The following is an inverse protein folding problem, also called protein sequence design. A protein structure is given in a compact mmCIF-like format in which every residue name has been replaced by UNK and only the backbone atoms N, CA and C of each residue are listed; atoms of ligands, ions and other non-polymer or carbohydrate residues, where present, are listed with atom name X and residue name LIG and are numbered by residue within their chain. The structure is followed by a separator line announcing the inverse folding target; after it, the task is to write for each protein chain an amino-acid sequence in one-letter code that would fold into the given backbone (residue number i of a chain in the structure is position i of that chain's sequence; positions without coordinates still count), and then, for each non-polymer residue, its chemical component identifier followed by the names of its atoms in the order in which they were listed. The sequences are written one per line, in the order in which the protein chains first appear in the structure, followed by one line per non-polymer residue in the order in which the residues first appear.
data_IF_368584399469
#
_entry.id   IF_368584399469
#
_cell.length_a   1.000
_cell.length_b   1.000
_cell.length_c   1.000
_cell.angle_alpha   90.00
_cell.angle_beta   90.00
_cell.angle_gamma   90.00
#
_symmetry.space_group_name_H-M   'P 1'
#
loop_
_entity.id
_entity.type
_entity.pdbx_description
1 polymer ?
#
# COMPACT_ATOMS: atom_id res chain seq x y z
N UNK A 1 -47.93 -105.79 7.70
CA UNK A 1 -47.90 -104.68 8.35
C UNK A 1 -46.75 -104.16 7.52
N UNK A 2 -46.45 -102.90 6.97
CA UNK A 2 -45.39 -101.90 6.22
C UNK A 2 -44.63 -101.54 7.26
N UNK A 3 -43.09 -101.80 7.53
CA UNK A 3 -42.57 -101.06 8.13
C UNK A 3 -42.25 -99.35 7.60
N UNK A 4 -42.42 -98.63 8.02
CA UNK A 4 -42.44 -97.46 7.36
C UNK A 4 -40.89 -97.25 8.26
N UNK A 5 -39.80 -97.07 7.30
CA UNK A 5 -38.36 -97.05 8.00
C UNK A 5 -38.78 -95.08 7.59
N UNK A 6 -38.55 -94.78 9.20
CA UNK A 6 -38.42 -93.21 8.98
C UNK A 6 -37.31 -93.38 8.30
N UNK A 7 -37.19 -92.03 7.79
CA UNK A 7 -35.93 -91.48 7.05
C UNK A 7 -34.40 -91.13 8.38
N UNK A 8 -32.99 -91.81 7.61
CA UNK A 8 -32.34 -91.24 8.85
C UNK A 8 -32.10 -89.63 8.87
N UNK A 9 -32.37 -89.12 9.82
CA UNK A 9 -32.53 -87.45 10.16
C UNK A 9 -31.44 -86.51 10.16
N UNK A 10 -31.21 -86.06 9.02
CA UNK A 10 -30.41 -85.14 8.21
C UNK A 10 -30.16 -84.07 9.30
N UNK A 11 -30.94 -83.79 10.47
CA UNK A 11 -30.63 -83.07 11.18
C UNK A 11 -29.17 -82.83 11.50
N UNK A 12 -28.86 -81.07 11.69
CA UNK A 12 -27.70 -80.91 12.94
C UNK A 12 -27.08 -80.08 13.89
N UNK A 13 -27.10 -80.72 14.86
CA UNK A 13 -26.53 -80.46 16.41
C UNK A 13 -25.69 -79.38 16.54
N UNK A 14 -25.91 -78.03 16.82
CA UNK A 14 -25.20 -77.19 17.10
C UNK A 14 -25.50 -76.23 18.80
N UNK A 15 -24.71 -75.36 19.54
CA UNK A 15 -24.86 -75.28 20.54
C UNK A 15 -26.10 -75.76 21.47
N UNK A 16 -26.07 -77.18 21.67
CA UNK A 16 -27.46 -77.46 22.08
C UNK A 16 -28.96 -77.87 21.34
N UNK A 17 -28.79 -77.15 19.83
CA UNK A 17 -30.37 -76.79 19.23
C UNK A 17 -30.01 -77.63 18.11
N UNK A 18 -30.65 -78.75 17.66
CA UNK A 18 -31.19 -79.45 16.49
C UNK A 18 -31.72 -78.63 15.39
N UNK A 19 -31.13 -78.63 14.57
CA UNK A 19 -31.18 -77.50 12.84
C UNK A 19 -31.67 -78.10 12.00
N UNK A 20 -32.97 -78.01 11.11
CA UNK A 20 -33.30 -78.54 10.22
C UNK A 20 -32.02 -78.27 9.03
N UNK A 21 -32.27 -80.07 7.98
CA UNK A 21 -31.39 -79.63 7.01
C UNK A 21 -31.66 -78.67 6.00
N UNK A 22 -30.58 -77.52 5.71
CA UNK A 22 -30.38 -76.73 4.72
C UNK A 22 -31.01 -75.61 6.20
N UNK A 23 -31.35 -75.60 6.79
CA UNK A 23 -31.27 -73.96 7.46
C UNK A 23 -30.34 -73.09 7.32
N UNK A 24 -29.93 -72.06 7.62
CA UNK A 24 -28.97 -70.67 7.93
C UNK A 24 -29.26 -69.98 8.80
N UNK A 25 -28.47 -69.41 9.47
CA UNK A 25 -28.54 -68.78 10.79
C UNK A 25 -27.09 -67.68 11.22
N UNK A 26 -27.40 -66.90 11.77
CA UNK A 26 -26.26 -65.61 12.18
C UNK A 26 -26.06 -65.68 13.67
N UNK A 27 -24.84 -66.03 14.01
CA UNK A 27 -24.32 -65.75 15.49
C UNK A 27 -23.87 -64.96 16.03
N UNK A 28 -23.16 -64.44 17.14
CA UNK A 28 -23.36 -63.17 17.63
C UNK A 28 -21.19 -63.39 17.36
N UNK A 29 -20.90 -62.29 17.04
CA UNK A 29 -19.44 -62.77 16.37
C UNK A 29 -19.33 -62.07 14.73
N UNK A 30 -21.23 -62.16 14.17
CA UNK A 30 -20.95 -62.27 12.37
C UNK A 30 -20.70 -63.56 12.05
N UNK A 31 -21.12 -64.51 12.45
CA UNK A 31 -20.83 -65.31 11.95
C UNK A 31 -21.84 -66.29 11.26
N UNK A 32 -21.62 -66.84 9.95
CA UNK A 32 -22.83 -67.64 8.90
C UNK A 32 -22.47 -68.92 9.37
N UNK A 33 -24.04 -69.60 9.76
CA UNK A 33 -23.48 -71.25 9.81
C UNK A 33 -25.12 -71.23 8.61
N UNK A 34 -24.56 -73.03 8.09
CA UNK A 34 -25.81 -73.68 7.42
C UNK A 34 -25.52 -75.31 8.03
N UNK A 35 -26.78 -75.70 8.07
CA UNK A 35 -26.87 -77.02 7.82
C UNK A 35 -26.75 -77.75 6.93
N UNK A 36 -25.62 -78.56 6.91
CA UNK A 36 -25.39 -79.57 5.27
C UNK A 36 -25.51 -80.84 5.27
N UNK A 37 -26.41 -81.72 5.20
CA UNK A 37 -26.23 -83.11 5.57
C UNK A 37 -25.47 -83.72 6.99
N UNK A 38 -25.61 -83.23 8.15
CA UNK A 38 -25.64 -83.42 9.44
C UNK A 38 -24.32 -82.56 9.70
N UNK A 39 -23.27 -81.72 9.04
CA UNK A 39 -22.30 -80.80 9.33
C UNK A 39 -23.05 -79.51 9.32
N UNK A 40 -22.74 -78.92 10.55
CA UNK A 40 -22.72 -77.47 10.71
C UNK A 40 -21.61 -76.34 9.77
N UNK A 41 -21.71 -75.71 9.16
CA UNK A 41 -20.67 -75.35 8.09
C UNK A 41 -20.94 -73.67 8.68
N UNK A 42 -19.86 -73.01 9.27
CA UNK A 42 -19.87 -71.79 9.28
C UNK A 42 -18.58 -70.57 9.47
N UNK A 43 -18.67 -69.45 8.56
CA UNK A 43 -17.99 -68.71 7.72
C UNK A 43 -17.87 -67.57 8.39
N UNK A 44 -17.37 -67.06 8.73
CA UNK A 44 -17.18 -65.29 9.04
C UNK A 44 -17.88 -64.55 8.00
N UNK A 45 -18.75 -63.85 8.31
CA UNK A 45 -19.63 -62.76 7.17
C UNK A 45 -18.71 -61.59 6.78
N UNK A 46 -17.96 -61.36 5.57
CA UNK A 46 -17.49 -60.16 5.34
C UNK A 46 -18.06 -58.97 4.51
N UNK A 47 -18.29 -58.40 5.36
CA UNK A 47 -19.16 -56.90 5.24
C UNK A 47 -18.07 -56.39 4.06
N UNK A 48 -18.79 -55.52 2.72
CA UNK A 48 -18.45 -54.51 2.48
C UNK A 48 -18.90 -53.37 2.58
N UNK A 49 -18.10 -52.37 3.12
CA UNK A 49 -18.28 -51.26 3.63
C UNK A 49 -17.83 -49.84 2.59
N UNK A 50 -18.17 -49.39 1.80
CA UNK A 50 -17.82 -48.31 0.89
C UNK A 50 -17.91 -46.65 1.48
N UNK A 51 -17.79 -46.68 2.59
CA UNK A 51 -17.85 -45.29 3.02
C UNK A 51 -17.18 -45.07 4.82
N UNK A 52 -17.23 -44.08 4.80
CA UNK A 52 -15.93 -43.37 6.19
C UNK A 52 -17.05 -43.57 6.96
N UNK A 53 -17.81 -43.45 7.67
CA UNK A 53 -18.72 -43.16 8.67
C UNK A 53 -19.64 -44.06 8.51
N UNK A 54 -19.90 -45.32 8.59
CA UNK A 54 -20.79 -46.35 8.32
C UNK A 54 -21.59 -45.97 9.65
N UNK A 55 -23.15 -46.28 9.78
CA UNK A 55 -23.84 -46.46 10.93
C UNK A 55 -23.42 -47.61 11.62
N UNK A 56 -23.86 -48.16 12.48
CA UNK A 56 -23.70 -50.00 13.51
C UNK A 56 -25.03 -50.47 12.81
N UNK A 57 -24.20 -51.64 12.68
CA UNK A 57 -25.50 -52.63 12.09
C UNK A 57 -27.17 -52.66 13.12
N UNK A 58 -28.00 -52.56 12.20
CA UNK A 58 -29.07 -52.37 12.92
C UNK A 58 -29.73 -53.63 13.91
N UNK A 59 -30.60 -53.63 14.56
CA UNK A 59 -30.59 -54.74 15.75
C UNK A 59 -30.87 -55.70 15.21
N UNK A 60 -29.97 -56.92 15.75
CA UNK A 60 -30.18 -57.84 15.08
C UNK A 60 -29.02 -58.32 13.68
N UNK A 61 -28.81 -57.07 13.08
CA UNK A 61 -27.38 -57.08 11.60
C UNK A 61 -26.40 -57.80 12.10
N UNK A 62 -25.57 -58.28 10.84
CA UNK A 62 -24.16 -58.37 10.83
C UNK A 62 -23.06 -57.10 10.67
N UNK A 63 -23.96 -56.70 9.32
CA UNK A 63 -23.12 -55.61 9.00
C UNK A 63 -23.43 -54.43 8.76
N UNK A 64 -22.06 -53.33 9.25
CA UNK A 64 -22.66 -51.64 9.41
C UNK A 64 -23.46 -51.15 8.03
N UNK A 65 -24.12 -49.93 8.03
CA UNK A 65 -24.99 -49.69 6.67
C UNK A 65 -24.39 -47.94 6.58
N UNK A 66 -24.37 -47.62 5.40
CA UNK A 66 -23.98 -46.79 4.72
C UNK A 66 -25.55 -45.70 4.90
N UNK A 67 -26.51 -46.21 4.96
CA UNK A 67 -27.63 -44.96 5.07
C UNK A 67 -27.57 -43.60 6.04
N UNK A 68 -26.45 -43.24 6.86
CA UNK A 68 -26.47 -42.42 7.33
C UNK A 68 -25.05 -42.38 7.69
N UNK A 69 -24.60 -41.27 8.82
CA UNK A 69 -23.10 -41.22 9.55
C UNK A 69 -22.76 -41.25 10.89
N UNK A 70 -21.85 -42.21 10.95
CA UNK A 70 -21.79 -42.05 12.33
C UNK A 70 -20.57 -41.26 12.68
N UNK A 71 -20.62 -40.31 13.80
CA UNK A 71 -19.84 -38.89 13.97
C UNK A 71 -19.75 -38.73 14.74
N UNK A 72 -18.72 -38.76 15.55
CA UNK A 72 -18.82 -38.54 17.74
C UNK A 72 -19.61 -39.66 18.41
N UNK A 73 -19.62 -40.73 17.88
CA UNK A 73 -20.81 -41.61 19.13
C UNK A 73 -22.54 -40.89 18.57
N UNK A 74 -22.37 -39.87 17.61
CA UNK A 74 -24.14 -39.44 17.43
C UNK A 74 -24.11 -39.83 15.95
N UNK A 75 -25.54 -40.57 15.31
CA UNK A 75 -25.93 -40.77 14.19
C UNK A 75 -26.78 -39.76 13.62
N UNK A 76 -26.34 -39.54 12.22
CA UNK A 76 -26.64 -38.09 11.20
C UNK A 76 -27.56 -39.77 10.79
N UNK A 77 -28.39 -38.36 9.91
CA UNK A 77 -29.18 -39.21 8.62
C UNK A 77 -29.02 -38.52 7.85
N UNK A 78 -28.91 -39.03 6.24
CA UNK A 78 -28.72 -38.66 5.13
C UNK A 78 -29.49 -37.63 4.67
N UNK A 79 -28.27 -36.00 4.51
CA UNK A 79 -28.53 -34.93 4.25
C UNK A 79 -28.71 -34.02 5.55
N UNK A 80 -28.22 -34.73 6.72
CA UNK A 80 -27.55 -33.57 8.04
C UNK A 80 -26.25 -32.88 8.14
N UNK A 81 -26.95 -31.76 8.01
CA UNK A 81 -26.28 -30.07 8.30
C UNK A 81 -25.92 -30.35 9.64
N UNK A 82 -24.37 -29.95 10.36
CA UNK A 82 -23.87 -30.14 11.85
C UNK A 82 -22.73 -29.34 11.90
N UNK A 83 -22.87 -28.82 13.02
CA UNK A 83 -21.64 -28.05 13.32
C UNK A 83 -21.35 -29.02 14.23
N UNK A 84 -19.52 -29.36 14.15
CA UNK A 84 -19.18 -30.48 15.11
C UNK A 84 -18.85 -29.49 16.42
N UNK A 85 -18.39 -28.08 16.63
CA UNK A 85 -17.88 -27.29 17.65
C UNK A 85 -18.40 -25.73 17.17
N UNK A 86 -18.76 -25.29 17.76
CA UNK A 86 -19.25 -23.83 18.41
C UNK A 86 -18.30 -22.53 18.25
N UNK A 87 -17.07 -22.90 17.98
CA UNK A 87 -15.78 -22.03 17.54
C UNK A 87 -15.23 -22.15 16.31
N UNK A 88 -15.38 -22.83 15.79
CA UNK A 88 -14.42 -22.95 14.14
C UNK A 88 -15.34 -22.76 12.55
N UNK A 89 -16.53 -22.70 13.30
CA UNK A 89 -17.44 -22.75 12.30
C UNK A 89 -17.25 -23.60 11.01
N UNK A 90 -16.93 -24.53 11.50
CA UNK A 90 -16.66 -25.98 10.49
C UNK A 90 -18.20 -26.27 10.09
N UNK A 91 -18.53 -26.62 9.01
CA UNK A 91 -20.03 -27.21 8.95
C UNK A 91 -19.76 -28.50 8.26
N UNK A 92 -20.59 -30.05 9.14
CA UNK A 92 -20.54 -30.81 8.35
C UNK A 92 -21.78 -31.56 7.83
N UNK A 93 -21.45 -31.97 6.85
CA UNK A 93 -23.01 -32.65 5.77
C UNK A 93 -22.41 -34.46 6.36
N UNK A 94 -23.72 -34.88 5.90
CA UNK A 94 -23.46 -36.67 5.68
C UNK A 94 -24.45 -36.60 4.87
N UNK A 95 -23.45 -37.43 3.46
CA UNK A 95 -23.97 -38.20 2.48
C UNK A 95 -23.17 -39.42 2.23
N UNK A 96 -24.23 -40.34 1.88
CA UNK A 96 -23.96 -41.61 1.79
C UNK A 96 -23.23 -42.14 2.91
N UNK A 97 -22.93 -41.99 3.88
CA UNK A 97 -22.54 -42.19 4.83
C UNK A 97 -21.12 -41.92 4.57
N UNK A 98 -20.93 -41.00 4.43
CA UNK A 98 -19.84 -40.30 4.26
C UNK A 98 -19.48 -38.43 4.86
N UNK A 99 -18.83 -38.38 6.13
CA UNK A 99 -18.87 -36.36 6.89
C UNK A 99 -18.11 -35.96 6.04
N UNK A 100 -18.73 -35.10 5.27
CA UNK A 100 -17.73 -33.89 4.36
C UNK A 100 -17.83 -32.51 5.39
N UNK A 101 -16.34 -32.02 5.77
CA UNK A 101 -16.40 -31.18 6.65
C UNK A 101 -15.72 -30.20 5.93
N UNK A 102 -16.74 -28.47 5.94
CA UNK A 102 -15.85 -27.26 4.99
C UNK A 102 -15.62 -25.97 6.38
N UNK A 103 -14.37 -26.27 6.72
CA UNK A 103 -14.09 -24.52 7.45
C UNK A 103 -13.11 -23.99 6.84
N UNK A 104 -13.56 -22.76 6.84
CA UNK A 104 -13.34 -21.44 6.20
C UNK A 104 -11.89 -21.37 6.66
N UNK A 105 -11.45 -21.02 5.29
CA UNK A 105 -9.85 -20.39 5.52
C UNK A 105 -9.83 -19.16 5.43
N UNK A 106 -9.18 -18.76 6.78
CA UNK A 106 -8.94 -17.01 6.92
C UNK A 106 -7.95 -16.50 6.86
N UNK A 107 -8.34 -15.33 5.72
CA UNK A 107 -7.15 -14.62 4.96
C UNK A 107 -5.83 -14.03 5.88
N UNK A 108 -4.47 -14.51 5.83
CA UNK A 108 -3.70 -13.64 6.27
C UNK A 108 -3.75 -12.47 6.84
N UNK A 109 -4.13 -11.84 7.84
CA UNK A 109 -3.43 -10.38 8.38
C UNK A 109 -3.98 -9.57 7.67
N UNK A 110 -5.21 -9.05 7.50
CA UNK A 110 -5.84 -8.05 7.42
C UNK A 110 -7.72 -8.18 8.31
N UNK A 111 -7.64 -7.54 9.89
CA UNK A 111 -8.61 -7.40 10.03
C UNK A 111 -8.87 -6.07 10.73
N UNK A 112 -10.01 -5.12 10.87
CA UNK A 112 -10.10 -3.63 11.28
C UNK A 112 -11.02 -4.11 12.57
N UNK A 113 -11.32 -5.02 13.39
CA UNK A 113 -11.66 -5.36 14.97
C UNK A 113 -11.63 -6.43 15.32
N UNK A 114 -11.90 -6.55 16.68
CA UNK A 114 -12.14 -7.72 17.37
C UNK A 114 -13.79 -7.94 17.43
N UNK A 115 -14.96 -8.25 16.59
CA UNK A 115 -15.97 -8.53 17.02
C UNK A 115 -16.42 -9.74 17.41
N UNK A 116 -16.78 -10.27 18.87
CA UNK A 116 -17.02 -11.74 19.09
C UNK A 116 -17.83 -12.51 18.93
N UNK A 117 -18.25 -12.22 17.47
CA UNK A 117 -19.05 -13.56 16.51
C UNK A 117 -18.62 -14.20 15.08
N UNK A 118 -17.89 -13.73 14.96
CA UNK A 118 -17.05 -14.20 13.66
C UNK A 118 -16.27 -15.33 13.71
N UNK A 119 -15.89 -16.28 12.89
CA UNK A 119 -15.40 -17.44 13.00
C UNK A 119 -13.89 -17.70 12.72
N UNK A 120 -13.71 -15.93 12.30
CA UNK A 120 -11.88 -16.13 12.40
C UNK A 120 -11.71 -15.02 13.54
N UNK A 121 -11.42 -15.31 14.71
CA UNK A 121 -10.62 -14.95 16.15
C UNK A 121 -9.18 -14.46 15.43
N UNK A 122 -9.39 -13.51 14.53
CA UNK A 122 -8.05 -13.09 13.70
C UNK A 122 -7.51 -12.33 15.26
N UNK A 123 -5.83 -13.34 15.36
CA UNK A 123 -5.18 -12.74 16.59
C UNK A 123 -4.09 -11.78 15.30
N UNK A 124 -4.35 -10.53 15.65
CA UNK A 124 -3.20 -9.95 14.68
C UNK A 124 -2.01 -10.61 14.60
N UNK A 125 -0.95 -11.17 14.01
CA UNK A 125 0.13 -11.60 14.01
C UNK A 125 1.31 -10.79 14.69
N UNK A 126 1.58 -10.97 15.89
CA UNK A 126 2.58 -10.29 16.35
C UNK A 126 4.36 -10.62 15.81
N UNK A 127 5.16 -9.60 15.41
CA UNK A 127 6.15 -10.13 15.28
C UNK A 127 7.80 -9.88 16.03
N UNK A 128 7.90 -11.53 16.11
CA UNK A 128 9.37 -11.23 16.88
C UNK A 128 10.73 -10.12 15.90
N UNK A 129 11.34 -9.87 16.83
CA UNK A 129 12.60 -8.70 16.02
C UNK A 129 13.59 -8.26 16.97
N UNK A 130 14.37 -9.02 16.68
CA UNK A 130 15.62 -8.72 17.74
C UNK A 130 15.44 -8.88 19.10
N UNK A 131 14.65 -9.90 19.27
CA UNK A 131 13.76 -10.43 20.48
C UNK A 131 13.50 -9.34 21.32
N UNK A 132 12.54 -8.26 20.33
CA UNK A 132 11.16 -7.42 20.86
C UNK A 132 10.22 -8.49 20.09
N UNK A 133 8.88 -7.92 21.20
CA UNK A 133 7.71 -8.27 20.41
C UNK A 133 7.03 -6.69 20.15
N UNK A 134 6.56 -6.92 18.64
CA UNK A 134 5.92 -5.90 17.87
C UNK A 134 4.89 -6.20 17.78
N UNK A 135 3.56 -5.55 17.78
CA UNK A 135 2.27 -5.33 17.52
C UNK A 135 1.68 -5.33 15.85
N UNK A 136 0.86 -5.91 15.66
CA UNK A 136 0.47 -5.73 13.80
C UNK A 136 0.12 -4.16 14.09
N UNK A 137 0.96 -3.94 12.89
CA UNK A 137 0.88 -2.55 12.53
C UNK A 137 1.72 -1.79 13.45
N UNK A 138 2.56 -1.95 14.20
CA UNK A 138 3.65 -0.82 15.05
C UNK A 138 4.54 -0.86 14.07
N UNK A 139 5.22 0.65 14.50
CA UNK A 139 6.27 1.35 13.26
C UNK A 139 7.18 1.15 14.32
N UNK A 140 8.52 1.14 13.57
CA UNK A 140 9.65 1.23 14.79
C UNK A 140 11.04 1.31 13.94
N UNK A 141 11.80 2.13 14.18
CA UNK A 141 13.00 2.22 13.95
C UNK A 141 14.12 1.16 14.73
N UNK A 142 15.49 1.07 13.84
CA UNK A 142 16.02 0.34 14.47
C UNK A 142 17.12 1.02 15.36
N UNK A 143 17.59 0.33 16.67
CA UNK A 143 18.87 0.82 17.11
C UNK A 143 19.06 2.30 16.65
N UNK A 144 18.09 3.55 17.36
CA UNK A 144 18.42 4.97 16.96
C UNK A 144 19.05 4.97 15.63
N UNK A 145 18.97 4.27 14.83
CA UNK A 145 19.08 4.84 13.08
C UNK A 145 17.58 5.50 13.07
N UNK A 146 16.96 6.29 13.18
CA UNK A 146 16.23 6.98 12.47
C UNK A 146 15.84 7.11 11.10
N UNK A 147 16.73 6.52 9.96
CA UNK A 147 16.74 6.35 8.78
C UNK A 147 16.25 4.85 8.03
N UNK A 148 15.77 4.35 9.14
CA UNK A 148 14.87 2.45 8.70
C UNK A 148 13.71 2.93 9.46
N UNK A 149 12.96 2.43 9.04
CA UNK A 149 11.77 2.16 9.50
C UNK A 149 11.20 1.31 8.86
N UNK A 150 10.74 0.33 10.02
CA UNK A 150 10.46 -0.99 10.07
C UNK A 150 8.29 -1.22 10.29
N UNK A 151 8.11 -1.63 9.82
CA UNK A 151 6.63 -2.29 10.03
C UNK A 151 6.16 -3.56 10.30
N UNK A 152 5.28 -3.81 11.21
CA UNK A 152 5.07 -5.50 11.91
C UNK A 152 3.52 -5.93 10.68
N UNK A 153 4.01 -6.61 9.84
CA UNK A 153 2.71 -6.90 8.87
C UNK A 153 2.68 -8.21 9.34
N UNK A 154 1.44 -9.12 9.51
CA UNK A 154 0.65 -10.04 9.51
C UNK A 154 1.74 -11.30 10.31
N UNK A 155 2.35 -10.67 11.16
CA UNK A 155 3.76 -11.44 12.13
C UNK A 155 5.30 -11.36 11.17
N UNK A 156 5.60 -10.90 9.94
CA UNK A 156 6.66 -10.37 9.60
C UNK A 156 7.11 -8.99 9.54
N UNK A 157 8.15 -8.76 9.75
CA UNK A 157 8.96 -7.66 9.54
C UNK A 157 9.26 -7.21 8.66
N UNK A 158 8.87 -5.70 8.05
CA UNK A 158 9.47 -5.50 6.77
C UNK A 158 10.18 -4.17 7.22
N UNK A 159 11.02 -3.87 6.59
CA UNK A 159 12.03 -2.68 6.45
C UNK A 159 12.09 -1.82 5.47
N UNK A 160 11.71 -0.74 5.38
CA UNK A 160 12.09 0.03 4.38
C UNK A 160 13.29 1.69 5.04
N UNK A 161 14.08 2.12 3.51
CA UNK A 161 14.75 2.98 3.91
C UNK A 161 14.88 4.38 2.99
N UNK A 162 15.16 5.40 3.46
CA UNK A 162 14.66 6.46 2.17
C UNK A 162 16.55 6.79 1.91
N UNK A 163 16.30 6.62 0.36
CA UNK A 163 17.28 6.95 -0.32
C UNK A 163 17.95 8.26 -0.13
N UNK A 164 19.43 8.70 -0.29
CA UNK A 164 19.24 10.18 -0.15
C UNK A 164 19.69 10.46 -1.60
N UNK A 165 19.51 11.92 -1.76
CA UNK A 165 19.50 12.61 -2.71
C UNK A 165 20.87 12.79 -3.05
N UNK A 166 21.30 12.90 -4.91
CA UNK A 166 22.58 13.02 -4.87
C UNK A 166 22.98 14.18 -4.65
N UNK A 167 24.02 14.51 -4.25
CA UNK A 167 24.80 15.72 -3.78
C UNK A 167 25.61 16.06 -5.33
N UNK A 168 25.82 18.01 -5.19
CA UNK A 168 26.41 18.26 -6.67
C UNK A 168 27.33 19.58 -6.24
N UNK A 169 28.18 18.59 -4.79
CA UNK A 169 29.50 19.25 -4.17
C UNK A 169 30.65 18.07 -4.02
N UNK A 170 31.83 18.34 -3.85
CA UNK A 170 33.09 17.77 -3.77
C UNK A 170 32.96 16.88 -2.51
N UNK A 171 33.27 15.61 -2.41
CA UNK A 171 33.27 14.95 -0.96
C UNK A 171 33.68 15.65 0.14
N UNK A 172 34.63 16.45 0.14
CA UNK A 172 35.32 17.15 0.68
C UNK A 172 34.27 18.32 1.30
N UNK A 173 32.99 18.55 0.97
CA UNK A 173 32.25 20.03 1.67
C UNK A 173 31.24 19.00 2.06
N UNK A 174 30.92 17.99 1.56
CA UNK A 174 29.90 16.51 2.13
C UNK A 174 29.86 16.90 4.24
N UNK A 175 29.13 17.18 4.40
CA UNK A 175 28.86 16.86 6.11
C UNK A 175 27.51 16.17 6.48
N UNK A 176 27.44 15.25 7.67
CA UNK A 176 27.10 14.21 7.74
C UNK A 176 26.31 14.74 9.36
N UNK A 177 25.40 15.35 9.59
CA UNK A 177 25.06 16.17 11.17
C UNK A 177 24.22 15.00 11.70
N UNK A 178 24.48 14.93 13.03
CA UNK A 178 23.91 14.07 13.93
C UNK A 178 22.63 13.55 14.24
N UNK A 179 22.27 12.39 14.27
CA UNK A 179 20.55 12.03 13.90
C UNK A 179 20.78 11.91 12.21
N UNK A 180 21.23 12.98 11.07
CA UNK A 180 20.85 12.98 10.10
C UNK A 180 20.97 11.81 9.01
N UNK A 181 20.23 11.02 8.36
CA UNK A 181 20.18 9.65 7.09
C UNK A 181 21.01 10.06 6.23
N UNK A 182 21.21 11.63 5.98
CA UNK A 182 22.39 12.06 4.51
C UNK A 182 22.87 12.76 4.46
N UNK A 183 23.98 13.04 3.79
CA UNK A 183 24.81 14.52 3.81
C UNK A 183 24.33 15.15 3.13
N UNK A 184 24.61 16.53 3.70
CA UNK A 184 24.59 18.03 3.04
C UNK A 184 25.77 18.60 2.80
N UNK A 185 25.74 19.43 1.52
CA UNK A 185 26.83 20.13 1.50
C UNK A 185 26.44 21.53 2.35
N UNK A 186 27.90 21.57 2.64
CA UNK A 186 28.18 23.09 3.36
C UNK A 186 28.49 23.95 2.49
N UNK A 187 27.39 24.88 2.91
CA UNK A 187 27.22 26.23 1.88
C UNK A 187 28.68 26.75 2.06
N UNK A 188 28.99 27.66 1.09
CA UNK A 188 30.39 28.03 0.74
C UNK A 188 29.79 29.56 1.51
N UNK A 189 30.54 30.26 2.21
CA UNK A 189 30.18 31.62 2.66
C UNK A 189 30.07 32.27 1.67
N UNK A 190 28.71 32.86 1.71
CA UNK A 190 28.30 33.80 0.43
C UNK A 190 29.75 34.69 0.26
N UNK A 191 29.77 34.91 -0.94
CA UNK A 191 30.60 35.76 -1.82
C UNK A 191 30.31 37.29 -1.13
N UNK A 192 31.24 37.79 -0.54
CA UNK A 192 31.32 39.23 0.38
C UNK A 192 30.95 40.16 -0.78
N UNK A 193 30.11 41.03 -0.35
CA UNK A 193 29.34 42.45 -0.76
C UNK A 193 30.37 43.02 -1.68
N UNK A 194 30.14 44.27 -1.78
CA UNK A 194 31.12 45.41 -2.07
C UNK A 194 30.48 46.64 -1.02
N UNK A 195 32.07 47.19 -0.60
CA UNK A 195 31.81 48.43 0.27
C UNK A 195 32.26 49.61 -0.52
N UNK A 196 31.48 50.76 -0.28
CA UNK A 196 31.67 51.91 -1.13
C UNK A 196 32.22 52.87 -0.41
N UNK A 197 32.51 52.72 1.15
CA UNK A 197 33.13 53.94 2.28
C UNK A 197 32.61 53.64 3.12
N UNK A 198 33.46 54.26 4.51
CA UNK A 198 33.47 54.35 5.98
C UNK A 198 32.28 54.45 6.75
N UNK A 199 31.07 54.42 6.00
CA UNK A 199 29.92 54.48 5.97
C UNK A 199 29.17 52.96 6.45
N UNK A 200 30.16 52.08 5.64
CA UNK A 200 29.69 50.61 5.77
C UNK A 200 28.28 49.94 5.26
N UNK A 201 27.76 50.37 4.40
CA UNK A 201 26.76 49.92 3.25
C UNK A 201 27.29 49.06 2.21
N UNK A 202 26.98 47.95 2.25
CA UNK A 202 27.44 46.33 1.67
C UNK A 202 26.42 46.35 0.96
N UNK A 203 26.63 46.37 -0.60
CA UNK A 203 25.76 45.92 -1.20
C UNK A 203 26.16 44.23 -2.25
N UNK A 204 24.99 43.38 -1.94
CA UNK A 204 25.31 41.82 -2.29
C UNK A 204 25.90 41.94 -3.86
N UNK A 205 26.60 40.68 -4.12
CA UNK A 205 27.17 40.75 -5.83
C UNK A 205 25.95 40.75 -6.87
N UNK A 206 26.11 41.98 -8.13
CA UNK A 206 25.60 41.63 -9.25
C UNK A 206 23.78 42.75 -8.50
N UNK A 207 23.89 43.42 -7.52
CA UNK A 207 23.48 44.79 -6.95
C UNK A 207 23.43 45.69 -8.08
N UNK A 208 22.60 46.60 -8.48
CA UNK A 208 22.97 48.31 -9.35
C UNK A 208 22.30 49.33 -8.32
N UNK A 209 23.50 50.18 -8.50
CA UNK A 209 22.62 51.21 -7.39
C UNK A 209 23.47 52.77 -8.50
N UNK A 210 22.76 53.92 -8.18
CA UNK A 210 23.24 54.88 -8.90
C UNK A 210 23.78 55.61 -7.41
N UNK A 211 24.56 55.97 -7.29
CA UNK A 211 25.36 56.78 -6.39
C UNK A 211 25.25 58.14 -6.19
N UNK A 212 23.38 58.63 -6.17
CA UNK A 212 23.05 60.09 -6.39
C UNK A 212 23.63 61.08 -7.59
N UNK A 213 24.19 60.52 -8.15
CA UNK A 213 23.93 61.07 -9.95
C UNK A 213 23.07 60.67 -10.11
N UNK A 214 22.18 60.83 -11.64
CA UNK A 214 21.25 59.62 -11.96
C UNK A 214 21.84 59.11 -13.07
N UNK A 215 22.89 59.89 -13.82
CA UNK A 215 23.67 59.53 -14.95
C UNK A 215 24.87 58.18 -15.02
N UNK A 216 25.08 58.06 -13.04
CA UNK A 216 25.88 57.29 -12.67
C UNK A 216 25.38 56.35 -11.88
N UNK A 217 25.56 54.70 -12.98
CA UNK A 217 25.31 53.14 -12.51
C UNK A 217 26.40 52.65 -11.70
N UNK A 218 26.47 52.13 -11.01
CA UNK A 218 27.37 50.99 -10.68
C UNK A 218 26.88 49.66 -10.01
N UNK A 219 27.45 48.63 -10.71
CA UNK A 219 27.60 46.92 -10.11
C UNK A 219 28.33 46.54 -9.32
N UNK A 220 27.69 46.05 -8.66
CA UNK A 220 28.96 44.99 -7.70
C UNK A 220 29.54 43.76 -8.20
N UNK A 221 30.07 43.83 -8.78
CA UNK A 221 31.23 42.54 -9.26
C UNK A 221 31.37 41.40 -8.67
N UNK A 222 31.89 40.12 -9.09
CA UNK A 222 32.09 39.15 -8.47
C UNK A 222 33.10 39.16 -7.31
N UNK A 223 34.12 39.92 -7.59
CA UNK A 223 35.63 39.87 -7.29
C UNK A 223 35.34 40.56 -6.18
N UNK A 224 34.13 41.59 -5.58
CA UNK A 224 34.31 42.55 -4.64
C UNK A 224 34.19 43.96 -5.59
N UNK A 225 34.74 44.19 -6.40
CA UNK A 225 34.88 45.51 -6.56
C UNK A 225 33.94 46.18 -7.42
N UNK A 226 33.61 47.56 -6.84
CA UNK A 226 32.58 48.14 -7.94
C UNK A 226 32.75 48.80 -9.47
N UNK A 227 32.14 48.56 -10.13
CA UNK A 227 32.72 49.10 -11.62
C UNK A 227 31.11 50.00 -12.07
N UNK A 228 31.29 51.04 -12.32
CA UNK A 228 30.52 52.51 -12.58
C UNK A 228 30.50 52.94 -13.69
N UNK A 229 29.51 53.48 -14.71
CA UNK A 229 29.53 53.39 -15.90
C UNK A 229 28.24 54.79 -15.75
N UNK A 230 29.29 56.02 -16.55
CA UNK A 230 28.64 56.99 -16.65
C UNK A 230 27.79 57.36 -18.23
N UNK A 231 26.28 57.72 -17.90
CA UNK A 231 25.51 57.52 -19.44
C UNK A 231 26.23 58.98 -19.84
N UNK A 232 26.53 59.90 -21.48
CA UNK A 232 26.57 61.09 -21.86
C UNK A 232 25.71 61.14 -22.31
N UNK A 233 25.27 62.38 -22.12
CA UNK A 233 23.95 62.78 -23.15
C UNK A 233 24.11 63.51 -24.01
N UNK A 234 23.67 63.34 -25.19
CA UNK A 234 23.62 64.13 -26.51
C UNK A 234 23.03 65.32 -26.60
N UNK A 235 24.24 66.21 -26.06
CA UNK A 235 23.71 67.84 -26.06
C UNK A 235 23.82 68.37 -27.78
N UNK A 236 22.53 69.17 -27.97
CA UNK A 236 22.26 69.69 -28.92
C UNK A 236 20.93 69.70 -29.23
N UNK A 237 19.95 70.47 -28.49
CA UNK A 237 18.47 70.28 -28.75
C UNK A 237 17.98 72.31 -28.32
N UNK A 238 17.70 72.71 -28.92
CA UNK A 238 17.40 74.38 -28.23
C UNK A 238 16.54 74.63 -27.36
N UNK A 239 16.25 73.38 -26.83
CA UNK A 239 15.02 73.73 -25.78
C UNK A 239 14.84 72.11 -24.61
N UNK A 240 16.19 71.81 -23.89
CA UNK A 240 16.03 70.87 -23.07
C UNK A 240 14.94 70.77 -22.14
N UNK A 241 14.00 69.79 -21.82
CA UNK A 241 13.39 69.73 -20.41
C UNK A 241 14.02 69.01 -19.35
N UNK A 242 14.64 69.55 -18.33
CA UNK A 242 15.18 68.76 -17.07
C UNK A 242 13.70 68.47 -16.35
N UNK A 243 13.88 66.72 -15.94
CA UNK A 243 13.20 65.96 -15.46
C UNK A 243 13.67 65.65 -14.12
N UNK A 244 13.09 66.16 -12.89
CA UNK A 244 13.91 65.58 -11.34
C UNK A 244 14.17 64.09 -11.74
N UNK A 245 15.01 63.76 -11.52
CA UNK A 245 15.74 62.36 -11.10
C UNK A 245 16.19 61.26 -12.52
N UNK A 246 15.70 62.05 -13.63
CA UNK A 246 16.52 61.46 -14.86
C UNK A 246 17.85 62.05 -15.23
N UNK A 247 18.44 61.16 -15.94
CA UNK A 247 19.84 61.32 -16.24
C UNK A 247 19.87 62.05 -17.31
N UNK A 248 19.14 61.94 -18.90
CA UNK A 248 19.13 63.23 -19.51
C UNK A 248 17.90 64.00 -19.89
N UNK A 249 17.90 65.60 -20.11
CA UNK A 249 16.94 66.49 -20.47
C UNK A 249 16.49 65.70 -21.52
N UNK A 250 14.63 65.98 -22.17
CA UNK A 250 14.12 65.32 -22.93
C UNK A 250 14.05 66.93 -23.48
N UNK A 251 14.58 66.32 -25.07
CA UNK A 251 14.46 67.16 -26.13
C UNK A 251 12.68 67.58 -27.08
N UNK A 252 11.35 66.63 -26.08
CA UNK A 252 10.54 66.69 -27.35
C UNK A 252 9.84 68.42 -26.74
N UNK A 253 10.53 69.61 -26.64
CA UNK A 253 9.78 70.50 -25.98
C UNK A 253 8.88 70.97 -27.37
N UNK A 254 9.40 70.96 -28.56
CA UNK A 254 8.93 71.67 -29.50
C UNK A 254 10.20 72.70 -30.44
N UNK A 255 9.41 73.00 -31.39
CA UNK A 255 10.11 73.89 -32.32
C UNK A 255 9.93 75.36 -32.24
N UNK A 256 10.60 76.09 -32.97
CA UNK A 256 10.59 77.83 -32.66
C UNK A 256 10.39 78.14 -34.16
N UNK A 257 9.16 78.87 -34.08
CA UNK A 257 8.87 80.13 -35.35
C UNK A 257 8.37 81.01 -34.62
N UNK A 258 9.18 82.30 -35.40
CA UNK A 258 9.11 83.75 -34.75
C UNK A 258 9.66 84.00 -34.17
N UNK A 259 9.79 83.75 -32.92
CA UNK A 259 10.24 83.77 -31.71
C UNK A 259 9.17 82.85 -30.31
N UNK A 260 8.06 82.80 -30.62
CA UNK A 260 7.54 81.94 -30.20
C UNK A 260 7.40 79.84 -30.39
N UNK A 261 7.90 79.69 -28.99
CA UNK A 261 7.66 78.01 -28.95
C UNK A 261 6.44 77.67 -29.07
N UNK A 262 5.51 76.42 -30.06
CA UNK A 262 5.44 75.47 -30.39
C UNK A 262 5.39 74.18 -30.28
N UNK A 263 4.64 73.28 -29.82
CA UNK A 263 4.88 71.70 -29.17
C UNK A 263 4.90 70.96 -30.56
N UNK A 264 5.31 69.81 -29.80
CA UNK A 264 5.75 69.25 -30.80
C UNK A 264 4.31 68.43 -31.48
N UNK A 265 3.65 68.07 -32.73
CA UNK A 265 2.88 67.60 -33.29
C UNK A 265 1.49 68.85 -33.56
N UNK A 266 2.02 70.14 -32.54
CA UNK A 266 1.32 71.27 -32.70
C UNK A 266 1.11 71.87 -34.43
N UNK A 267 -0.15 72.18 -34.72
CA UNK A 267 -0.33 72.95 -35.84
C UNK A 267 -0.59 74.25 -35.57
N UNK A 268 0.18 75.36 -36.61
CA UNK A 268 -0.16 76.85 -36.56
C UNK A 268 0.09 77.12 -38.20
N UNK A 269 -0.86 78.58 -37.91
CA UNK A 269 -0.76 79.26 -38.92
C UNK A 269 0.60 79.78 -39.33
N UNK A 270 1.07 80.11 -40.59
CA UNK A 270 2.10 80.97 -40.68
C UNK A 270 1.72 82.29 -40.89
N UNK A 271 2.92 82.85 -40.89
CA UNK A 271 2.66 84.09 -40.70
C UNK A 271 3.15 85.38 -41.59
N UNK A 272 4.27 84.46 -42.48
CA UNK A 272 4.36 85.33 -43.81
C UNK A 272 3.48 85.07 -45.07
N UNK A 273 2.39 84.15 -44.75
CA UNK A 273 1.32 83.59 -45.67
C UNK A 273 0.47 83.40 -44.97
N UNK A 274 -1.29 83.62 -45.15
CA UNK A 274 -2.09 83.46 -44.28
C UNK A 274 -2.97 82.59 -44.84
N UNK A 275 -2.82 81.64 -46.14
CA UNK A 275 -3.45 80.40 -46.65
C UNK A 275 -2.16 79.54 -46.25
N UNK A 276 -1.40 79.29 -45.60
CA UNK A 276 -0.59 78.26 -45.30
C UNK A 276 -0.57 78.13 -43.36
N UNK A 277 -0.67 76.52 -43.45
CA UNK A 277 -0.51 75.83 -42.28
C UNK A 277 0.81 75.24 -41.79
N UNK A 278 1.23 75.43 -40.78
CA UNK A 278 2.83 74.12 -40.29
C UNK A 278 2.38 73.86 -39.10
N UNK A 279 3.22 72.06 -39.38
CA UNK A 279 3.29 71.98 -38.30
C UNK A 279 4.24 71.46 -37.67
N UNK A 280 4.52 71.83 -36.44
CA UNK A 280 6.13 71.47 -35.64
C UNK A 280 6.10 70.03 -35.26
N UNK A 281 7.36 69.27 -36.25
CA UNK A 281 7.55 67.95 -35.84
C UNK A 281 9.44 67.91 -35.44
N UNK A 282 9.58 67.60 -34.57
CA UNK A 282 10.66 67.55 -33.36
C UNK A 282 11.32 66.15 -34.13
N UNK A 283 12.33 66.20 -34.80
CA UNK A 283 13.09 64.60 -35.34
C UNK A 283 14.04 64.41 -34.27
#
# INVERSE_FOLDING_TARGET
APGTSIPPSRLCWHHGISREPGSHWTEPGCQSCTCQGRRVLCDIVSCSVPCSHPLPAPAGGCCPTCTGCLHEGVARAEGDIFSPSDGNCTICICLAGNVSCLSPECPPGSCPSPSSADCCSCNPGKCNFRGRTYAHGARFSLDGDDCTTCVCQGGEVECSFTPCPMLDCPQHQQHLGPGQCCSTCQDPPAPAGCFLDDNGVEFPVGQIWSPGDPCELCICQADGSVSCQRTDCVEKCPYPILIPGQCCPDCSAGCTYMGRIVSNNETFPSALDPCLSCICLVR
#
